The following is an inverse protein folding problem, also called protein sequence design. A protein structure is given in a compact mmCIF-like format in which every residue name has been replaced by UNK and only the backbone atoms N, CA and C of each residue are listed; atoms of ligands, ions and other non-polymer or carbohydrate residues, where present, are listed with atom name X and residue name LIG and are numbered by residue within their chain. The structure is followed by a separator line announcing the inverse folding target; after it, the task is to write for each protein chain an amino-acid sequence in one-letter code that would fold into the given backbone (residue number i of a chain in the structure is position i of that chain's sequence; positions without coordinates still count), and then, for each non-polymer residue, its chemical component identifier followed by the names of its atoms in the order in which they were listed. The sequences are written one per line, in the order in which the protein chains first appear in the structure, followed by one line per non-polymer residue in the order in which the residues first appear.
data_IF_801565073904
#
_entry.id   IF_801565073904
#
_cell.length_a   1.000
_cell.length_b   1.000
_cell.length_c   1.000
_cell.angle_alpha   90.00
_cell.angle_beta   90.00
_cell.angle_gamma   90.00
#
_symmetry.space_group_name_H-M   'P 1'
#
loop_
_entity.id
_entity.type
_entity.pdbx_description
1 polymer ?
#
# COMPACT_ATOMS: atom_id res chain seq x y z
N UNK A 1 -10.58 -9.13 -17.22
CA UNK A 1 -9.29 -8.42 -16.95
C UNK A 1 -9.43 -7.35 -18.46
N UNK A 2 -8.69 -6.07 -18.34
CA UNK A 2 -8.33 -5.46 -19.32
C UNK A 2 -6.88 -6.41 -20.27
N UNK A 3 -7.42 -7.03 -21.62
CA UNK A 3 -6.46 -7.38 -22.29
C UNK A 3 -5.29 -7.01 -22.24
N UNK A 4 -3.85 -7.86 -22.31
CA UNK A 4 -2.70 -8.00 -22.20
C UNK A 4 -1.89 -6.47 -23.18
N UNK A 5 -2.56 -6.72 -23.98
CA UNK A 5 -2.82 -5.50 -25.26
C UNK A 5 -2.54 -3.98 -24.47
N UNK A 6 -3.49 -4.20 -23.52
CA UNK A 6 -3.93 -2.78 -23.42
C UNK A 6 -3.85 -1.85 -22.46
N UNK A 7 -2.92 -3.12 -21.43
CA UNK A 7 -2.85 -2.44 -19.84
C UNK A 7 -0.95 -2.14 -19.98
N UNK A 8 -0.32 -2.30 -21.10
CA UNK A 8 0.45 -1.68 -21.41
C UNK A 8 0.68 -0.52 -21.54
N UNK A 9 -0.40 0.25 -21.26
CA UNK A 9 -0.89 1.80 -22.11
C UNK A 9 -1.15 2.26 -20.58
N UNK A 10 -1.05 1.54 -19.57
CA UNK A 10 -1.33 1.97 -17.94
C UNK A 10 0.37 2.47 -17.78
N UNK A 11 0.76 3.50 -17.99
CA UNK A 11 1.76 3.92 -17.26
C UNK A 11 1.23 5.53 -16.67
N UNK A 12 2.43 6.29 -15.66
CA UNK A 12 2.37 7.56 -15.69
C UNK A 12 3.03 8.47 -16.25
N UNK A 13 3.62 8.20 -17.40
CA UNK A 13 3.71 9.26 -18.63
C UNK A 13 2.70 9.27 -19.49
N UNK A 14 2.02 8.18 -19.81
CA UNK A 14 0.35 8.99 -20.34
C UNK A 14 -0.51 9.35 -19.44
N UNK A 15 -0.54 8.96 -18.40
CA UNK A 15 -1.22 9.76 -17.59
C UNK A 15 -0.72 11.10 -17.16
N UNK A 16 0.28 11.49 -17.08
CA UNK A 16 0.85 12.80 -17.71
C UNK A 16 0.02 13.86 -18.75
N UNK A 17 1.07 12.96 -19.86
CA UNK A 17 0.70 13.46 -21.26
C UNK A 17 -0.89 13.93 -21.22
N UNK A 18 -1.76 12.88 -20.34
CA UNK A 18 -3.44 12.85 -20.36
C UNK A 18 -3.41 14.70 -19.60
N UNK A 19 -2.90 14.63 -18.41
CA UNK A 19 -3.16 15.98 -18.01
C UNK A 19 -2.78 17.51 -18.81
N UNK A 20 -1.83 17.05 -19.21
CA UNK A 20 -1.90 18.28 -20.56
C UNK A 20 -2.84 18.46 -21.15
N UNK A 21 -2.75 16.88 -22.23
CA UNK A 21 -3.95 16.87 -23.22
C UNK A 21 -5.45 17.92 -23.01
N UNK A 22 -5.57 17.68 -21.51
CA UNK A 22 -6.66 17.79 -21.12
C UNK A 22 -6.93 19.59 -20.58
N UNK A 23 -6.13 19.78 -19.66
CA UNK A 23 -5.85 21.17 -19.65
C UNK A 23 -5.62 22.07 -21.14
N UNK A 24 -4.76 21.91 -22.36
CA UNK A 24 -4.74 22.40 -23.85
C UNK A 24 -5.80 22.23 -24.12
N UNK A 25 -7.27 20.98 -23.76
CA UNK A 25 -8.55 20.99 -24.28
C UNK A 25 -9.60 22.20 -23.65
N UNK A 26 -9.15 22.17 -22.26
CA UNK A 26 -10.41 23.09 -21.71
C UNK A 26 -9.89 24.51 -22.52
N UNK A 27 -8.37 24.81 -22.27
CA UNK A 27 -8.21 26.38 -22.48
C UNK A 27 -8.75 27.03 -23.77
N UNK A 28 -8.70 25.76 -24.85
CA UNK A 28 -8.98 25.65 -26.02
C UNK A 28 -11.05 25.83 -26.13
N UNK A 29 -11.68 25.13 -25.51
CA UNK A 29 -13.11 25.39 -25.43
C UNK A 29 -13.42 26.20 -24.65
N UNK A 30 -13.25 27.06 -23.42
CA UNK A 30 -13.59 28.33 -23.27
C UNK A 30 -12.75 29.00 -23.57
N UNK A 31 -11.61 29.42 -24.51
CA UNK A 31 -11.07 30.31 -24.86
C UNK A 31 -10.25 31.43 -23.58
N UNK A 32 -9.67 30.54 -23.17
CA UNK A 32 -8.79 30.80 -22.05
C UNK A 32 -7.25 31.10 -22.27
N UNK A 33 -6.75 32.62 -22.33
CA UNK A 33 -4.92 32.87 -22.92
C UNK A 33 -4.92 33.13 -21.87
N UNK A 34 -5.07 33.17 -20.25
CA UNK A 34 -3.97 33.41 -19.36
C UNK A 34 -4.03 32.67 -17.86
N UNK A 35 -4.77 31.20 -18.45
CA UNK A 35 -5.29 30.75 -16.87
C UNK A 35 -4.09 30.52 -15.84
N UNK A 36 -4.19 30.29 -14.77
CA UNK A 36 -3.36 29.69 -13.92
C UNK A 36 -4.01 28.78 -13.60
N UNK A 37 -3.39 27.29 -13.71
CA UNK A 37 -3.40 26.03 -13.40
C UNK A 37 -2.74 25.26 -12.19
N UNK A 38 -3.36 25.21 -11.17
CA UNK A 38 -3.31 24.81 -10.14
C UNK A 38 -3.74 23.04 -10.22
N UNK A 39 -2.57 22.09 -9.77
CA UNK A 39 -3.14 20.74 -9.78
C UNK A 39 -3.10 20.11 -8.33
N UNK A 40 -4.00 19.26 -7.69
CA UNK A 40 -3.91 19.16 -6.46
C UNK A 40 -4.13 18.01 -6.52
N UNK A 41 -3.53 16.93 -5.42
CA UNK A 41 -4.06 15.53 -5.38
C UNK A 41 -3.16 15.27 -3.71
N UNK A 42 -3.64 13.74 -3.39
CA UNK A 42 -3.06 12.39 -2.72
C UNK A 42 -2.78 11.76 -2.98
N UNK A 43 -1.34 11.34 -2.54
CA UNK A 43 -0.83 9.95 -2.26
C UNK A 43 -0.43 10.03 -4.03
N UNK A 44 -0.56 8.88 -4.46
CA UNK A 44 -0.30 8.85 -6.00
C UNK A 44 -0.59 9.93 -6.83
N UNK A 45 -2.40 10.73 -6.64
CA UNK A 45 -2.67 11.74 -7.34
C UNK A 45 -2.09 13.11 -7.02
N UNK A 46 -1.37 12.71 -6.13
CA UNK A 46 0.42 13.69 -5.11
C UNK A 46 1.21 13.87 -5.96
N UNK A 47 1.38 12.62 -5.88
CA UNK A 47 2.89 12.65 -7.06
C UNK A 47 2.10 13.03 -8.56
N UNK A 48 1.37 12.42 -9.08
CA UNK A 48 1.00 13.23 -10.30
C UNK A 48 1.00 14.57 -10.85
N UNK A 49 0.18 15.02 -9.71
CA UNK A 49 0.31 16.70 -9.61
C UNK A 49 1.83 17.41 -9.28
N UNK A 50 2.61 16.81 -8.54
CA UNK A 50 3.92 17.25 -8.56
C UNK A 50 4.77 17.22 -9.87
N UNK A 51 4.57 16.05 -10.67
CA UNK A 51 5.30 15.76 -11.92
C UNK A 51 4.61 16.25 -12.97
N UNK A 52 3.29 16.44 -13.15
CA UNK A 52 2.76 17.25 -13.98
C UNK A 52 2.91 19.04 -14.08
N UNK A 53 3.42 19.54 -12.71
CA UNK A 53 4.13 20.61 -12.03
C UNK A 53 5.18 20.73 -13.20
N UNK A 54 6.33 19.70 -12.78
CA UNK A 54 7.11 19.74 -13.19
C UNK A 54 7.48 19.81 -14.44
N UNK A 55 7.00 18.74 -15.41
CA UNK A 55 6.96 18.34 -16.94
C UNK A 55 6.60 19.64 -17.59
N UNK A 56 5.63 19.82 -16.89
CA UNK A 56 4.70 20.92 -17.69
C UNK A 56 4.63 22.37 -17.40
N UNK A 57 5.85 22.91 -16.97
CA UNK A 57 6.07 24.29 -15.96
C UNK A 57 5.71 25.82 -16.78
N UNK A 58 5.23 25.91 -17.88
CA UNK A 58 4.89 26.61 -18.61
C UNK A 58 3.07 26.75 -18.71
N UNK A 59 2.51 25.86 -18.48
CA UNK A 59 0.95 25.29 -18.98
C UNK A 59 0.80 25.00 -16.97
N UNK A 60 1.49 24.53 -16.03
CA UNK A 60 0.62 24.48 -14.62
C UNK A 60 1.72 25.40 -13.66
N UNK A 61 0.67 26.13 -13.07
CA UNK A 61 1.80 27.22 -12.10
C UNK A 61 2.01 26.69 -11.03
N UNK A 62 1.04 26.06 -9.81
CA UNK A 62 1.87 25.61 -9.03
C UNK A 62 0.58 24.21 -8.93
N UNK A 63 1.48 23.15 -7.77
CA UNK A 63 1.30 22.14 -7.66
C UNK A 63 0.87 22.06 -5.88
N UNK A 64 -0.12 21.54 -5.55
CA UNK A 64 -0.48 20.60 -4.40
C UNK A 64 -0.22 19.50 -4.11
N UNK A 65 0.72 18.67 -3.66
CA UNK A 65 1.22 16.84 -3.69
C UNK A 65 1.13 16.67 -1.90
N UNK A 66 -0.07 16.18 -1.52
CA UNK A 66 -0.63 15.79 -0.25
C UNK A 66 0.46 14.50 0.33
N UNK A 67 0.78 14.18 0.82
CA UNK A 67 1.18 12.64 1.31
C UNK A 67 1.88 12.15 -0.03
N UNK A 68 2.56 12.53 -0.86
CA UNK A 68 2.82 12.12 -2.27
C UNK A 68 4.16 11.42 -2.08
N UNK A 69 4.32 9.94 -2.75
CA UNK A 69 5.40 9.45 -3.13
C UNK A 69 6.40 9.65 -3.98
N UNK A 70 7.49 11.12 -3.92
CA UNK A 70 7.94 11.38 -5.19
C UNK A 70 9.32 10.63 -5.66
N UNK A 71 9.79 9.71 -5.05
CA UNK A 71 10.98 8.42 -5.29
C UNK A 71 10.08 7.43 -5.28
N UNK A 72 9.97 6.82 -6.36
CA UNK A 72 9.83 5.33 -6.92
C UNK A 72 10.64 4.07 -5.55
N UNK A 73 10.46 3.01 -5.31
CA UNK A 73 11.23 2.13 -4.40
C UNK A 73 10.46 1.20 -4.10
N UNK A 74 11.31 -0.31 -4.17
CA UNK A 74 10.67 -1.68 -3.99
C UNK A 74 10.02 -1.69 -2.87
N UNK A 75 10.31 -0.76 -1.77
CA UNK A 75 9.73 -0.59 -0.23
C UNK A 75 9.12 0.39 -0.18
N UNK A 76 8.39 0.36 0.89
CA UNK A 76 8.11 1.91 1.52
C UNK A 76 8.15 1.22 3.02
N UNK A 77 8.77 2.59 3.73
CA UNK A 77 8.78 2.07 5.29
C UNK A 77 7.19 2.17 5.60
N UNK A 78 6.58 1.94 5.28
CA UNK A 78 5.05 1.92 5.93
C UNK A 78 4.91 1.46 7.49
N UNK A 79 5.06 0.50 7.40
CA UNK A 79 5.41 -0.68 8.51
C UNK A 79 6.13 -0.11 9.86
N UNK A 80 7.35 0.62 9.48
CA UNK A 80 7.72 1.61 10.21
C UNK A 80 7.21 2.77 11.10
N UNK A 81 6.17 3.18 10.11
CA UNK A 81 5.33 4.59 10.17
C UNK A 81 3.75 4.15 11.01
N UNK A 82 3.98 2.95 11.17
CA UNK A 82 2.22 2.19 11.72
C UNK A 82 3.15 1.97 13.23
N UNK A 83 4.20 1.59 13.67
CA UNK A 83 4.94 1.52 14.81
C UNK A 83 4.76 2.89 15.45
N UNK A 84 5.65 3.55 14.91
CA UNK A 84 5.90 5.04 15.16
C UNK A 84 4.49 5.83 15.77
N UNK A 85 3.88 5.97 14.99
CA UNK A 85 2.58 6.60 15.04
C UNK A 85 1.29 5.31 16.02
N UNK A 86 1.47 4.27 16.51
CA UNK A 86 1.09 3.96 17.51
C UNK A 86 1.93 4.07 18.21
N UNK A 87 3.17 4.23 19.01
CA UNK A 87 3.87 4.38 20.17
C UNK A 87 3.26 6.50 20.70
N UNK A 88 3.11 7.19 19.54
CA UNK A 88 3.09 8.32 19.57
C UNK A 88 1.48 8.65 20.57
N UNK A 89 0.40 7.34 19.95
CA UNK A 89 -0.69 7.68 20.62
C UNK A 89 -0.50 7.01 22.37
N UNK A 90 -0.10 5.63 22.17
CA UNK A 90 0.01 5.07 23.58
C UNK A 90 1.25 4.01 23.47
N UNK A 91 2.51 4.43 23.78
CA UNK A 91 3.78 3.98 24.00
C UNK A 91 3.50 2.06 24.97
N UNK A 92 3.03 2.81 25.84
CA UNK A 92 2.69 1.23 27.11
C UNK A 92 2.09 0.28 26.17
N UNK A 93 0.79 0.91 25.46
CA UNK A 93 -0.17 -0.11 24.63
C UNK A 93 0.81 -0.74 23.67
N UNK A 94 1.41 0.02 22.63
CA UNK A 94 2.26 -0.55 21.99
C UNK A 94 2.71 -1.85 22.42
N UNK A 95 3.88 -1.54 22.95
CA UNK A 95 4.74 -2.62 23.41
C UNK A 95 3.97 -3.98 24.01
N UNK A 96 2.74 -3.65 24.22
CA UNK A 96 1.95 -5.17 24.87
C UNK A 96 1.46 -6.07 23.62
N UNK A 97 1.31 -4.63 22.63
CA UNK A 97 0.33 -5.30 21.50
C UNK A 97 1.77 -6.15 20.35
N UNK A 98 2.95 -5.60 21.10
CA UNK A 98 4.21 -6.15 20.29
C UNK A 98 3.97 -7.88 20.75
N UNK A 99 4.09 -8.16 22.34
CA UNK A 99 3.94 -9.24 22.87
C UNK A 99 2.66 -9.83 22.55
N UNK A 100 1.97 -9.50 21.83
CA UNK A 100 0.67 -10.30 21.63
C UNK A 100 0.98 -10.66 20.22
N UNK A 101 1.29 -9.80 19.53
CA UNK A 101 1.48 -10.19 17.81
C UNK A 101 2.56 -11.81 17.53
N UNK A 102 3.59 -11.87 18.36
CA UNK A 102 4.34 -12.54 18.69
C UNK A 102 3.83 -13.74 19.37
N UNK A 103 2.94 -13.86 20.51
CA UNK A 103 2.24 -15.04 20.19
C UNK A 103 1.27 -15.43 19.37
N UNK A 104 0.47 -14.53 18.79
CA UNK A 104 0.18 -14.95 17.43
C UNK A 104 0.93 -15.56 16.59
N UNK A 105 1.72 -15.05 16.39
CA UNK A 105 3.14 -15.93 15.32
C UNK A 105 3.28 -17.18 15.48
N UNK A 106 3.73 -16.94 16.75
CA UNK A 106 3.95 -18.86 17.54
C UNK A 106 2.93 -19.45 17.62
N UNK A 107 1.58 -18.80 17.59
CA UNK A 107 0.29 -20.04 17.50
C UNK A 107 0.52 -20.62 15.58
N UNK A 108 0.79 -19.79 14.99
CA UNK A 108 0.69 -20.24 13.66
C UNK A 108 1.46 -20.68 13.31
N UNK A 109 2.82 -21.11 14.06
CA UNK A 109 3.58 -21.59 13.49
C UNK A 109 3.67 -23.25 14.15
N UNK A 110 2.57 -23.58 14.75
CA UNK A 110 2.36 -24.73 15.19
C UNK A 110 0.91 -25.86 15.08
N UNK A 111 0.32 -26.66 14.31
CA UNK A 111 -0.78 -27.15 14.00
C UNK A 111 -2.05 -27.19 15.17
N UNK A 112 -1.18 -27.00 16.29
CA UNK A 112 -2.23 -27.09 18.00
C UNK A 112 -3.01 -26.00 18.13
N UNK A 113 -1.45 -24.32 17.65
CA UNK A 113 -2.02 -23.20 17.74
C UNK A 113 -2.84 -22.57 16.34
N UNK A 114 -3.01 -23.31 15.65
CA UNK A 114 -3.61 -22.76 14.19
C UNK A 114 -5.28 -23.54 14.60
N UNK A 115 -5.45 -24.43 15.63
CA UNK A 115 -6.23 -24.93 15.65
C UNK A 115 -7.26 -24.32 16.59
N UNK A 116 -5.95 -23.74 17.77
CA UNK A 116 -6.62 -23.20 18.76
C UNK A 116 -7.16 -21.75 17.94
N UNK A 117 -6.48 -20.74 17.27
CA UNK A 117 -6.79 -20.14 16.18
C UNK A 117 -7.96 -19.93 15.94
N UNK A 118 -8.24 -20.96 15.37
CA UNK A 118 -9.32 -21.36 14.76
C UNK A 118 -10.76 -21.60 15.45
N UNK A 119 -10.67 -22.55 16.77
CA UNK A 119 -11.74 -22.44 17.84
C UNK A 119 -12.04 -20.65 18.43
N UNK A 120 -11.03 -19.98 18.59
CA UNK A 120 -10.81 -18.55 19.47
C UNK A 120 -11.99 -17.39 18.07
N UNK A 121 -11.54 -17.82 16.85
CA UNK A 121 -12.02 -16.88 15.89
C UNK A 121 -13.39 -17.60 15.02
N UNK A 122 -13.72 -18.70 15.09
CA UNK A 122 -14.08 -19.26 14.46
C UNK A 122 -14.64 -19.39 12.85
N UNK A 123 -15.37 -19.30 12.48
CA UNK A 123 -15.81 -18.98 10.66
C UNK A 123 -14.79 -17.74 10.19
N UNK A 124 -14.90 -16.76 10.69
CA UNK A 124 -13.52 -15.69 10.40
C UNK A 124 -12.13 -15.40 10.31
N UNK A 125 -11.66 -17.06 10.93
CA UNK A 125 -9.81 -17.39 10.47
C UNK A 125 -10.30 -18.68 9.39
N UNK A 126 -9.77 -17.89 8.11
CA UNK A 126 -9.52 -18.78 7.14
C UNK A 126 -7.99 -18.83 7.13
N UNK A 127 -7.28 -19.76 7.83
CA UNK A 127 -5.47 -19.74 7.18
C UNK A 127 -5.22 -20.24 5.68
N UNK A 128 -4.78 -19.37 5.29
CA UNK A 128 -4.49 -20.09 3.76
C UNK A 128 -3.17 -20.83 4.40
N UNK A 129 -3.36 -22.32 3.62
CA UNK A 129 -2.15 -23.02 3.94
C UNK A 129 -1.23 -22.66 2.18
N UNK A 130 -1.18 -21.60 2.07
CA UNK A 130 -0.46 -21.42 0.75
C UNK A 130 0.84 -20.67 0.78
N UNK A 131 1.99 -21.12 0.97
CA UNK A 131 3.13 -20.52 1.01
C UNK A 131 3.58 -19.21 0.18
N UNK A 132 2.41 -19.46 -0.91
CA UNK A 132 2.81 -17.99 -1.45
C UNK A 132 2.26 -16.97 -1.54
N UNK A 133 1.33 -16.41 -0.22
CA UNK A 133 0.29 -16.03 0.39
C UNK A 133 1.17 -14.66 1.09
N UNK A 134 1.63 -13.57 0.20
CA UNK A 134 2.54 -12.30 0.60
C UNK A 134 1.88 -11.55 1.67
N UNK A 135 0.92 -11.47 1.45
CA UNK A 135 0.03 -10.38 2.23
C UNK A 135 -0.45 -11.33 3.47
N UNK A 136 -0.77 -10.89 4.52
CA UNK A 136 -1.42 -11.15 5.83
C UNK A 136 -3.23 -11.36 5.35
N UNK A 137 -3.79 -12.48 6.21
CA UNK A 137 -5.45 -12.65 6.28
C UNK A 137 -5.67 -11.20 6.66
N UNK A 138 -6.96 -10.83 6.24
CA UNK A 138 -7.63 -9.69 6.97
C UNK A 138 -8.31 -9.51 8.86
N UNK A 139 -7.57 -10.41 9.42
CA UNK A 139 -7.96 -10.40 10.94
C UNK A 139 -6.59 -10.87 11.14
N UNK A 140 -5.43 -10.99 10.24
CA UNK A 140 -3.71 -10.96 10.62
C UNK A 140 -3.83 -9.62 11.43
N UNK A 141 -3.08 -9.44 12.81
CA UNK A 141 -2.74 -8.41 13.25
C UNK A 141 -1.60 -7.32 12.57
N UNK A 142 -0.87 -7.55 11.72
CA UNK A 142 0.06 -6.71 11.19
C UNK A 142 -0.43 -6.26 10.35
N UNK A 143 -2.03 -6.47 9.56
CA UNK A 143 -2.68 -6.18 8.80
C UNK A 143 -3.48 -5.27 9.27
N UNK A 144 -4.11 -5.97 10.58
CA UNK A 144 -5.38 -4.94 10.88
C UNK A 144 -4.41 -3.67 11.33
N UNK A 145 -3.38 -3.56 12.15
CA UNK A 145 -2.98 -2.37 13.34
C UNK A 145 -2.45 -1.54 11.58
N UNK A 146 -1.77 -1.85 10.66
CA UNK A 146 -1.66 -1.15 9.57
C UNK A 146 -2.59 -0.44 8.82
N UNK A 147 -3.84 -1.58 8.67
CA UNK A 147 -5.10 -0.31 8.20
C UNK A 147 -5.75 0.25 9.40
N UNK A 148 -5.46 -0.07 10.69
CA UNK A 148 -6.13 0.95 11.95
C UNK A 148 -5.54 2.07 12.01
N UNK A 149 -4.18 2.06 11.60
CA UNK A 149 -3.51 3.27 11.24
C UNK A 149 -4.05 4.81 10.01
N UNK A 150 -4.65 4.03 9.30
CA UNK A 150 -4.82 4.83 8.03
C UNK A 150 -6.56 5.17 7.81
N UNK A 151 -7.26 4.13 8.35
CA UNK A 151 -8.50 4.34 8.61
C UNK A 151 -8.65 4.97 10.00
N UNK A 152 -7.78 5.16 11.30
CA UNK A 152 -8.11 5.63 12.51
C UNK A 152 -8.56 5.32 13.68
N UNK A 153 -8.78 3.84 13.01
CA UNK A 153 -9.83 2.96 14.07
C UNK A 153 -8.70 2.36 15.46
N UNK A 154 -7.51 2.79 15.47
CA UNK A 154 -5.84 2.26 16.42
C UNK A 154 -6.52 3.09 17.51
N UNK A 155 -7.15 4.31 17.55
CA UNK A 155 -7.45 4.94 19.26
C UNK A 155 -8.93 4.42 19.62
N UNK A 156 -9.83 3.84 18.80
CA UNK A 156 -11.17 2.96 19.32
C UNK A 156 -10.38 1.69 19.72
N UNK A 157 -9.71 1.34 18.77
CA UNK A 157 -8.63 -0.43 19.50
C UNK A 157 -8.16 -0.06 21.17
N UNK A 158 -7.46 1.26 21.00
CA UNK A 158 -6.60 1.67 22.33
C UNK A 158 -7.32 2.09 23.16
N UNK A 159 -8.68 2.55 23.10
CA UNK A 159 -10.03 2.85 24.11
C UNK A 159 -10.70 1.44 24.85
N UNK A 160 -10.58 0.85 23.84
CA UNK A 160 -11.41 -0.67 24.16
C UNK A 160 -10.31 -1.91 24.52
N UNK A 161 -9.39 -1.82 24.24
CA UNK A 161 -8.73 -2.83 24.64
C UNK A 161 -7.77 -2.55 26.04
N UNK A 162 -8.20 -3.53 27.19
CA UNK A 162 -7.99 -2.89 28.30
C UNK A 162 -6.30 -4.03 28.88
N UNK A 163 -6.18 -4.55 27.89
CA UNK A 163 -4.36 -5.22 28.01
C UNK A 163 -4.32 -6.19 29.07
N UNK A 164 -5.82 -7.00 29.16
CA UNK A 164 -5.94 -8.41 30.04
C UNK A 164 -5.27 -9.53 29.43
N UNK A 165 -5.62 -9.85 27.81
CA UNK A 165 -5.76 -11.20 27.61
C UNK A 165 -5.44 -11.08 25.90
N UNK A 166 -4.44 -12.64 25.31
CA UNK A 166 -4.56 -12.71 24.11
C UNK A 166 -5.78 -13.11 23.46
N UNK A 167 -6.67 -13.92 23.85
CA UNK A 167 -8.36 -13.89 23.80
C UNK A 167 -8.97 -12.51 23.64
N UNK A 168 -9.04 -11.60 24.13
CA UNK A 168 -9.63 -10.35 24.19
C UNK A 168 -9.26 -9.12 22.94
N UNK A 169 -7.54 -9.28 23.23
CA UNK A 169 -6.61 -8.79 21.46
C UNK A 169 -7.52 -9.51 20.86
N UNK A 170 -7.70 -10.53 19.95
CA UNK A 170 -7.80 -11.41 19.12
C UNK A 170 -9.57 -10.84 18.76
N UNK A 171 -10.67 -11.04 19.84
CA UNK A 171 -11.71 -10.65 19.30
C UNK A 171 -11.77 -9.28 19.16
N UNK A 172 -11.12 -8.44 19.67
CA UNK A 172 -11.09 -7.01 19.13
C UNK A 172 -10.70 -7.05 17.94
N UNK A 173 -10.06 -7.36 17.51
CA UNK A 173 -9.43 -7.18 16.04
C UNK A 173 -10.70 -7.35 15.31
N UNK A 174 -11.36 -8.76 15.62
CA UNK A 174 -12.37 -9.19 14.46
C UNK A 174 -13.27 -8.45 15.00
N UNK A 175 -13.74 -7.91 15.93
CA UNK A 175 -14.81 -7.48 15.91
C UNK A 175 -14.61 -5.73 14.91
N UNK A 176 -13.79 -5.07 14.92
CA UNK A 176 -13.39 -3.70 14.62
C UNK A 176 -13.31 -3.98 13.23
N UNK A 177 -12.82 -5.37 12.81
CA UNK A 177 -12.48 -5.15 11.59
C UNK A 177 -13.35 -5.80 10.86
N UNK A 178 -14.45 -6.83 11.48
CA UNK A 178 -15.69 -6.91 10.84
C UNK A 178 -16.66 -5.56 10.22
N UNK A 179 -16.94 -4.75 10.77
CA UNK A 179 -17.60 -3.92 10.95
C UNK A 179 -16.73 -3.10 9.67
N UNK A 180 -15.50 -2.98 9.81
CA UNK A 180 -15.07 -1.83 8.40
C UNK A 180 -15.13 -3.14 6.96
N UNK A 181 -15.00 -4.12 7.18
CA UNK A 181 -14.94 -5.07 5.71
C UNK A 181 -15.93 -4.67 4.71
N UNK A 182 -17.58 -4.05 5.83
CA UNK A 182 -18.89 -3.92 4.96
C UNK A 182 -18.73 -2.86 4.29
N UNK A 183 -17.60 -1.29 4.96
CA UNK A 183 -17.61 -0.36 4.17
C UNK A 183 -17.02 -0.11 3.13
N UNK A 184 -15.85 -0.75 2.71
CA UNK A 184 -14.52 -1.11 1.82
C UNK A 184 -14.75 -2.08 0.90
N UNK A 185 -15.71 -2.21 -0.23
CA UNK A 185 -15.19 -2.51 -1.68
C UNK A 185 -14.78 -2.12 -2.71
N UNK A 186 -13.47 -2.02 -2.52
CA UNK A 186 -12.90 -1.36 -4.32
C UNK A 186 -13.06 -2.44 -4.95
N UNK A 187 -13.11 -1.98 -6.29
CA UNK A 187 -14.01 -2.85 -7.19
C UNK A 187 -12.44 -3.81 -7.20
N UNK A 188 -12.08 -4.92 -7.67
CA UNK A 188 -11.63 -6.16 -8.51
C UNK A 188 -10.22 -5.67 -9.68
N UNK A 189 -10.92 -4.98 -10.37
CA UNK A 189 -10.46 -4.08 -11.71
C UNK A 189 -9.49 -3.06 -11.28
N UNK A 190 -9.31 -1.93 -10.17
CA UNK A 190 -9.02 -1.03 -9.78
C UNK A 190 -7.46 -1.22 -9.04
N UNK A 191 -8.21 -2.31 -7.85
CA UNK A 191 -6.78 -2.96 -7.75
C UNK A 191 -5.44 -3.38 -8.23
N UNK A 192 -6.16 -4.39 -9.08
CA UNK A 192 -5.41 -5.11 -10.66
C UNK A 192 -4.89 -4.01 -11.06
N UNK A 193 -4.92 -2.48 -11.83
CA UNK A 193 -4.63 -1.77 -12.26
C UNK A 193 -3.52 -1.33 -11.84
N UNK A 194 -3.97 -0.99 -10.46
CA UNK A 194 -2.44 -0.36 -9.03
C UNK A 194 -1.56 -1.72 -9.09
N UNK A 195 -1.99 -2.61 -8.71
CA UNK A 195 -0.81 -3.99 -8.86
C UNK A 195 0.15 -3.78 -10.25
N UNK A 196 -0.46 -3.48 -10.84
CA UNK A 196 0.44 -3.77 -12.36
C UNK A 196 1.27 -2.35 -12.79
N UNK A 197 0.92 -1.01 -12.01
CA UNK A 197 1.97 -0.08 -11.46
C UNK A 197 2.85 -0.16 -10.68
N UNK A 198 2.54 -0.44 -9.24
CA UNK A 198 3.52 -1.03 -8.59
C UNK A 198 4.62 -2.23 -8.89
N UNK A 199 3.89 -3.10 -9.74
CA UNK A 199 5.03 -4.15 -10.50
C UNK A 199 5.44 -3.82 -11.04
N UNK A 200 5.58 -2.37 -12.43
CA UNK A 200 6.00 -1.97 -13.24
C UNK A 200 6.70 -0.37 -13.66
N UNK A 201 6.46 0.78 -12.26
CA UNK A 201 6.93 1.85 -12.39
C UNK A 201 7.20 2.21 -10.72
N UNK A 202 6.26 1.94 -9.80
CA UNK A 202 6.36 2.51 -8.55
C UNK A 202 6.79 1.98 -7.43
N UNK A 203 7.17 0.55 -7.56
CA UNK A 203 7.53 -0.73 -6.12
C UNK A 203 7.28 -0.18 -5.02
N UNK A 204 6.42 0.03 -4.50
CA UNK A 204 5.82 0.60 -3.43
C UNK A 204 5.43 -0.61 -2.30
N UNK A 205 5.65 -1.68 -2.47
CA UNK A 205 4.97 -2.87 -1.43
C UNK A 205 5.73 -2.64 -0.09
N UNK A 206 4.81 -2.50 0.36
CA UNK A 206 4.63 -2.92 2.52
C UNK A 206 5.57 -4.22 2.65
N UNK A 207 6.60 -3.98 3.24
CA UNK A 207 7.05 -5.27 3.86
C UNK A 207 7.37 -5.15 5.39
N UNK A 208 7.68 -6.15 6.55
CA UNK A 208 8.09 -5.97 7.50
C UNK A 208 9.77 -6.16 8.05
N UNK A 209 10.23 -6.09 7.18
CA UNK A 209 11.76 -6.36 6.76
C UNK A 209 12.90 -5.09 6.99
N UNK A 210 12.55 -3.77 7.58
CA UNK A 210 13.37 -3.15 8.54
C UNK A 210 13.78 -3.55 9.35
N UNK A 211 14.68 -3.46 10.28
CA UNK A 211 14.97 -4.22 11.51
C UNK A 211 14.00 -3.61 12.59
N UNK A 212 13.13 -2.48 12.44
CA UNK A 212 12.04 -1.80 13.52
C UNK A 212 11.01 -2.86 12.85
N UNK A 213 10.30 -2.95 11.91
CA UNK A 213 9.49 -3.52 11.17
C UNK A 213 9.67 -5.39 12.06
N UNK A 214 10.83 -5.56 11.78
CA UNK A 214 10.72 -7.10 11.95
C UNK A 214 10.70 -7.05 13.37
N UNK A 215 11.63 -6.24 14.23
CA UNK A 215 11.38 -6.69 15.84
C UNK A 215 9.80 -6.90 16.14
N UNK A 216 8.69 -6.14 15.51
CA UNK A 216 7.65 -5.40 15.90
C UNK A 216 6.80 -7.04 15.37
N UNK A 217 6.80 -6.78 13.97
CA UNK A 217 5.98 -7.54 13.33
C UNK A 217 6.03 -9.23 13.21
N UNK A 218 7.46 -9.21 13.44
CA UNK A 218 7.89 -10.18 13.04
C UNK A 218 8.38 -10.30 11.34
N UNK A 219 8.56 -11.58 10.64
CA UNK A 219 8.62 -11.53 8.90
C UNK A 219 7.48 -11.93 8.61
N UNK A 220 6.23 -11.02 8.90
CA UNK A 220 5.18 -11.73 8.73
C UNK A 220 4.26 -11.04 7.14
N UNK A 221 5.68 -10.19 6.35
CA UNK A 221 5.55 -9.63 4.92
C UNK A 221 6.57 -9.49 4.69
N UNK A 222 7.60 -10.78 3.93
CA UNK A 222 8.84 -10.97 3.78
C UNK A 222 8.95 -10.39 2.70
N UNK A 223 10.81 -10.00 2.69
CA UNK A 223 11.21 -9.18 1.66
C UNK A 223 10.93 -9.61 0.06
N UNK A 224 10.65 -11.39 0.15
CA UNK A 224 10.34 -11.79 -1.14
C UNK A 224 9.00 -11.76 -1.99
N UNK A 225 8.12 -11.29 -0.82
CA UNK A 225 6.62 -10.70 -1.45
C UNK A 225 6.71 -9.87 -2.35
N UNK A 226 7.45 -8.53 -3.06
CA UNK A 226 7.16 -7.97 -3.99
C UNK A 226 7.52 -8.86 -5.71
N UNK A 227 8.43 -10.03 -5.66
CA UNK A 227 8.71 -10.56 -6.73
C UNK A 227 7.69 -11.41 -6.35
N UNK A 228 7.28 -12.27 -5.94
CA UNK A 228 6.24 -13.49 -5.84
C UNK A 228 5.09 -12.65 -6.15
N UNK A 229 4.63 -11.89 -5.87
CA UNK A 229 3.44 -10.89 -6.14
C UNK A 229 3.36 -10.28 -8.14
N UNK A 230 4.61 -9.98 -8.17
CA UNK A 230 4.52 -9.58 -9.18
C UNK A 230 4.76 -10.35 -10.50
N UNK A 231 5.85 -11.43 -10.12
CA UNK A 231 6.07 -12.65 -11.07
C UNK A 231 4.98 -13.37 -11.39
N UNK A 232 3.71 -13.69 -10.59
CA UNK A 232 2.45 -14.36 -10.57
C UNK A 232 1.68 -13.54 -10.95
N UNK A 233 1.25 -11.72 -10.41
CA UNK A 233 0.72 -11.27 -11.25
C UNK A 233 0.49 -10.77 -12.98
N UNK A 234 2.03 -10.97 -13.47
CA UNK A 234 1.96 -10.70 -14.23
C UNK A 234 2.44 -11.75 -15.78
N UNK A 235 2.68 -13.37 -14.96
CA UNK A 235 2.26 -14.28 -15.38
C UNK A 235 0.85 -14.29 -16.30
N UNK A 236 -0.31 -13.72 -14.79
CA UNK A 236 -1.71 -14.00 -15.18
C UNK A 236 -2.13 -13.38 -16.00
N UNK A 237 -1.39 -11.95 -16.60
CA UNK A 237 -2.17 -10.41 -17.16
C UNK A 237 -1.05 -11.10 -18.92
N UNK A 238 0.27 -11.24 -18.94
CA UNK A 238 0.72 -10.49 -19.95
C UNK A 238 0.69 -12.43 -21.15
N UNK A 239 0.41 -13.53 -20.50
CA UNK A 239 0.18 -14.81 -21.13
C UNK A 239 1.17 -14.95 -22.16
N UNK A 240 2.21 -15.44 -21.91
CA UNK A 240 3.00 -15.51 -22.92
C UNK A 240 4.18 -14.42 -22.99
N UNK A 241 4.49 -13.48 -22.28
CA UNK A 241 5.15 -12.36 -21.83
C UNK A 241 6.94 -13.32 -21.12
N UNK A 242 7.66 -12.96 -21.45
CA UNK A 242 9.06 -12.92 -20.45
C UNK A 242 9.24 -11.51 -19.20
N UNK A 243 8.41 -11.27 -18.55
CA UNK A 243 8.37 -10.93 -17.76
C UNK A 243 8.91 -11.46 -16.19
N UNK A 244 10.06 -10.82 -16.06
CA UNK A 244 11.01 -11.36 -14.53
C UNK A 244 10.91 -10.30 -13.77
N UNK A 245 11.30 -10.31 -12.46
CA UNK A 245 11.07 -9.37 -10.92
C UNK A 245 12.36 -7.98 -11.67
N UNK A 246 13.44 -8.64 -12.55
CA UNK A 246 14.16 -7.35 -12.97
C UNK A 246 13.58 -6.30 -13.67
N UNK A 247 12.70 -6.73 -14.41
CA UNK A 247 11.50 -6.00 -15.22
C UNK A 247 11.03 -4.72 -14.39
N UNK A 248 10.76 -5.16 -13.52
CA UNK A 248 9.80 -4.46 -11.81
C UNK A 248 11.37 -3.18 -11.29
N UNK A 249 12.45 -3.89 -11.11
CA UNK A 249 13.43 -2.90 -10.75
C UNK A 249 14.22 -2.16 -11.43
N UNK A 250 13.99 -2.68 -13.06
CA UNK A 250 14.13 -1.59 -13.83
C UNK A 250 13.30 -0.64 -14.32
N UNK A 251 12.18 -0.74 -13.83
CA UNK A 251 10.73 0.03 -14.01
C UNK A 251 10.58 1.09 -13.07
N UNK A 252 11.19 0.72 -12.00
CA UNK A 252 11.50 2.25 -10.72
C UNK A 252 12.46 2.61 -11.12
N UNK A 253 13.84 2.24 -11.68
CA UNK A 253 14.94 3.25 -12.06
C UNK A 253 14.24 3.91 -13.12
N UNK A 254 13.80 3.57 -14.15
CA UNK A 254 13.15 4.69 -15.00
C UNK A 254 12.14 5.79 -14.70
N UNK A 255 11.24 4.90 -13.69
CA UNK A 255 10.51 6.21 -13.07
C UNK A 255 10.83 6.75 -12.21
N UNK A 256 12.26 6.44 -11.66
CA UNK A 256 13.03 7.83 -10.76
C UNK A 256 14.16 8.47 -11.89
N UNK A 257 14.38 7.88 -12.57
CA UNK A 257 14.96 8.83 -13.68
C UNK A 257 14.15 9.84 -14.65
N UNK A 258 13.01 9.41 -14.52
CA UNK A 258 11.92 10.49 -15.36
C UNK A 258 11.87 11.79 -14.38
N UNK A 259 11.56 11.21 -12.94
CA UNK A 259 10.92 12.57 -11.71
C UNK A 259 12.14 13.17 -11.05
N UNK A 260 13.33 12.65 -11.50
CA UNK A 260 14.43 13.15 -10.57
C UNK A 260 14.04 13.13 -8.98
N UNK A 261 15.29 13.57 -8.01
CA UNK A 261 15.41 13.45 -7.04
C UNK A 261 14.14 14.17 -5.93
N UNK A 262 13.49 13.88 -4.92
CA UNK A 262 12.77 14.66 -3.78
C UNK A 262 13.51 16.17 -3.96
N UNK A 263 14.49 16.26 -3.92
CA UNK A 263 15.17 17.83 -3.76
C UNK A 263 14.49 18.87 -4.42
N UNK A 264 13.94 18.32 -5.79
CA UNK A 264 13.46 19.37 -6.90
C UNK A 264 12.18 19.59 -6.12
N UNK A 265 11.80 19.54 -5.08
CA UNK A 265 10.32 20.01 -4.77
C UNK A 265 11.02 20.56 -3.57
N UNK A 266 9.51 21.83 -3.11
CA UNK A 266 10.20 22.07 -1.84
C UNK A 266 8.89 21.75 -0.83
N UNK A 267 9.51 20.40 -0.32
CA UNK A 267 9.04 19.64 0.44
C UNK A 267 9.24 19.73 2.11
#
# INVERSE_FOLDING_TARGET
MPQAEYIKYLNISQSLEDIKNFIEKINEQFNLKDSNWIIAGCFYSGTLAALARQRFPSLIKGAVAVSAPLKASLYIDFMDAVIEKMKAINENKTIQIQNAIETYYNYTATFEGQEYLGYLLKDDYIMSTNETECYPEFYDPTKFFANAIQDGTIVEFFEKWNNDSFETFMKLIVDIGKYKKFEKSEGHQQQKLWQHQLCTEFGYFRTTSSQKSLDFFGDSIPKICPELICDQFEKDVFLNAEYTFEDSISGIEKTNQLFGVPEKFNV
#
